data_IF_638673633989
#
_entry.id   IF_638673633989
#
_cell.length_a   1.000
_cell.length_b   1.000
_cell.length_c   1.000
_cell.angle_alpha   90.00
_cell.angle_beta   90.00
_cell.angle_gamma   90.00
#
_symmetry.space_group_name_H-M   'P 1'
#
loop_
_entity.id
_entity.type
_entity.pdbx_description
1 polymer ?
#
# COMPACT_ATOMS: atom_id res chain seq x y z
N UNK A 1 -13.30 -0.26 9.67
CA UNK A 1 -12.28 0.65 9.79
C UNK A 1 -11.88 0.84 7.99
N UNK A 2 -11.42 1.78 7.51
CA UNK A 2 -11.25 2.12 6.20
C UNK A 2 -9.81 1.90 5.80
N UNK A 3 -8.97 2.35 6.91
CA UNK A 3 -7.34 2.67 6.25
C UNK A 3 -6.57 2.16 8.13
N UNK A 4 -5.72 1.59 7.34
CA UNK A 4 -4.37 1.36 8.54
C UNK A 4 -3.70 1.69 8.01
N UNK A 5 -2.87 2.32 9.39
CA UNK A 5 -1.66 3.25 9.27
C UNK A 5 -0.65 1.76 10.12
N UNK A 6 0.43 2.06 9.09
CA UNK A 6 1.69 1.14 9.89
C UNK A 6 3.04 1.71 10.18
N UNK A 7 3.97 1.74 11.02
CA UNK A 7 5.28 1.65 10.98
C UNK A 7 6.05 1.39 10.95
N UNK A 8 7.10 0.79 9.69
CA UNK A 8 8.07 -0.29 9.39
C UNK A 8 9.07 0.41 9.66
N UNK A 9 9.87 -0.41 10.43
CA UNK A 9 11.31 0.12 10.52
C UNK A 9 12.16 0.13 9.20
N UNK A 10 11.85 -0.74 8.03
CA UNK A 10 12.24 -1.07 6.33
C UNK A 10 12.28 0.44 6.03
N UNK A 11 10.68 0.30 6.03
CA UNK A 11 9.65 1.07 4.78
C UNK A 11 9.45 2.44 4.99
N UNK A 12 9.42 3.04 6.43
CA UNK A 12 8.97 3.97 6.91
C UNK A 12 7.73 3.83 7.45
N UNK A 13 6.84 5.08 6.60
CA UNK A 13 5.08 4.62 7.27
C UNK A 13 4.72 4.37 6.34
N UNK A 14 4.09 3.23 6.16
CA UNK A 14 2.87 2.56 4.90
C UNK A 14 1.48 2.97 5.38
N UNK A 15 0.36 3.25 4.77
CA UNK A 15 -0.54 3.54 4.36
C UNK A 15 -1.55 2.64 3.83
N UNK A 16 -2.12 1.69 4.05
CA UNK A 16 -3.33 0.94 3.40
C UNK A 16 -4.96 1.35 3.74
N UNK A 17 -5.42 1.70 2.32
CA UNK A 17 -6.60 2.03 2.54
C UNK A 17 -7.78 1.16 1.64
N UNK A 18 -8.65 1.00 1.86
CA UNK A 18 -9.85 0.72 0.96
C UNK A 18 -10.57 1.78 0.00
N UNK A 19 -10.49 1.70 -1.14
CA UNK A 19 -10.47 2.63 -1.86
C UNK A 19 -11.31 2.29 -3.47
N UNK A 20 -11.60 2.83 -4.17
CA UNK A 20 -12.10 2.61 -5.48
C UNK A 20 -11.12 2.92 -6.04
N UNK A 21 -10.84 2.29 -7.25
CA UNK A 21 -10.01 2.56 -8.65
C UNK A 21 -10.93 3.35 -9.33
N UNK A 22 -9.68 4.95 -9.97
CA UNK A 22 -10.42 6.19 -9.88
C UNK A 22 -11.61 5.83 -11.69
N UNK A 23 -11.14 5.08 -12.55
CA UNK A 23 -12.03 5.00 -13.39
C UNK A 23 -13.59 4.38 -13.35
N UNK A 24 -13.21 2.77 -13.31
CA UNK A 24 -14.32 1.87 -13.33
C UNK A 24 -14.91 1.65 -11.97
N UNK A 25 -14.54 2.12 -10.91
CA UNK A 25 -15.23 2.72 -9.65
C UNK A 25 -15.18 1.06 -9.08
N UNK A 26 -13.96 -0.23 -9.62
CA UNK A 26 -13.89 -1.15 -9.49
C UNK A 26 -13.15 -1.01 -7.31
N UNK A 27 -13.46 -2.06 -6.68
CA UNK A 27 -13.10 -2.21 -5.42
C UNK A 27 -11.62 -2.56 -5.31
N UNK A 28 -10.73 -1.78 -4.21
CA UNK A 28 -9.23 -1.81 -4.68
C UNK A 28 -8.86 -1.37 -2.80
N UNK A 29 -7.59 -2.75 -2.22
CA UNK A 29 -6.81 -2.42 -2.13
C UNK A 29 -5.25 -0.87 -2.07
N UNK A 30 -5.33 -0.03 -1.28
CA UNK A 30 -4.76 0.76 -1.93
C UNK A 30 -3.61 1.24 -1.02
N UNK A 31 -2.33 1.26 -1.08
CA UNK A 31 -0.96 1.40 -0.32
C UNK A 31 -0.03 2.52 -1.25
N UNK A 32 0.12 3.00 0.17
CA UNK A 32 1.11 4.29 -0.18
C UNK A 32 2.42 4.29 1.15
N UNK A 33 3.58 4.72 0.36
CA UNK A 33 4.78 4.78 1.19
C UNK A 33 5.38 6.25 0.46
N UNK A 34 6.25 6.33 1.02
CA UNK A 34 7.51 7.45 0.81
C UNK A 34 9.47 7.44 0.69
N UNK A 35 9.38 6.41 -0.27
CA UNK A 35 11.05 6.31 -0.17
C UNK A 35 11.86 7.46 -0.41
N UNK A 36 12.80 7.66 -0.24
CA UNK A 36 13.92 8.79 -0.22
C UNK A 36 14.06 9.05 -1.28
N UNK A 37 14.05 10.60 -2.02
CA UNK A 37 14.30 10.48 -3.24
C UNK A 37 13.16 10.54 -4.24
N UNK A 38 12.32 10.36 -3.82
CA UNK A 38 10.98 9.84 -4.08
C UNK A 38 9.66 11.12 -4.15
N UNK A 39 8.48 10.69 -4.90
CA UNK A 39 7.63 11.35 -4.34
C UNK A 39 6.89 10.34 -3.38
N UNK A 40 5.05 10.30 -3.30
CA UNK A 40 4.56 9.40 -2.48
C UNK A 40 4.64 8.47 -3.26
N UNK A 41 4.84 7.22 -3.61
CA UNK A 41 4.24 6.35 -4.03
C UNK A 41 3.15 5.29 -3.75
N UNK A 42 2.41 4.72 -4.62
CA UNK A 42 0.83 4.31 -4.34
C UNK A 42 1.56 2.63 -5.57
N UNK A 43 0.68 1.69 -4.74
CA UNK A 43 0.45 0.57 -5.51
C UNK A 43 -1.23 -0.12 -5.33
N UNK A 44 -2.54 -0.42 -5.99
CA UNK A 44 -3.41 -1.30 -5.77
C UNK A 44 -3.30 -2.60 -5.74
N UNK A 45 -4.08 -3.17 -5.13
CA UNK A 45 -4.35 -4.66 -5.02
C UNK A 45 -6.06 -4.29 -5.76
N UNK A 46 -6.27 -4.38 -6.80
CA UNK A 46 -7.54 -4.34 -7.96
C UNK A 46 -8.55 -5.50 -7.32
N UNK A 47 -9.93 -5.84 -6.94
CA UNK A 47 -10.65 -6.84 -7.45
C UNK A 47 -11.73 -6.53 -8.40
N UNK A 48 -12.18 -7.59 -8.86
CA UNK A 48 -12.99 -7.81 -9.96
C UNK A 48 -14.80 -7.07 -9.98
N UNK A 49 -14.84 -6.45 -10.21
CA UNK A 49 -16.72 -6.14 -9.77
C UNK A 49 -17.13 -7.33 -10.08
N UNK A 50 -17.43 -8.33 -9.52
CA UNK A 50 -18.46 -9.31 -10.14
C UNK A 50 -19.12 -9.73 -8.83
N UNK A 51 -20.21 -9.05 -8.35
CA UNK A 51 -20.81 -8.58 -7.06
C UNK A 51 -19.82 -9.52 -5.11
N UNK A 52 -18.66 -9.87 -6.05
CA UNK A 52 -17.75 -10.23 -4.93
C UNK A 52 -16.74 -9.16 -4.08
N UNK A 53 -16.23 -8.58 -5.40
CA UNK A 53 -14.96 -7.71 -5.22
C UNK A 53 -14.68 -6.88 -4.11
N UNK A 54 -15.72 -6.46 -3.26
CA UNK A 54 -15.63 -5.51 -2.41
C UNK A 54 -15.86 -6.48 -1.14
N UNK A 55 -16.19 -7.73 -1.00
CA UNK A 55 -16.03 -8.81 0.40
C UNK A 55 -14.34 -8.83 -0.32
N UNK A 56 -14.19 -9.21 -1.08
CA UNK A 56 -12.70 -9.97 -1.03
C UNK A 56 -11.92 -8.96 -0.82
N UNK A 57 -11.91 -7.47 -1.17
CA UNK A 57 -11.27 -6.04 -0.66
C UNK A 57 -11.62 -5.88 0.35
N UNK A 58 -11.85 -6.04 1.61
CA UNK A 58 -12.35 -5.80 3.10
C UNK A 58 -11.54 -7.03 3.59
N UNK A 59 -11.79 -8.30 3.03
CA UNK A 59 -11.35 -9.85 3.29
C UNK A 59 -9.45 -9.36 3.39
N UNK A 60 -9.14 -8.89 2.27
CA UNK A 60 -7.71 -8.99 2.18
C UNK A 60 -7.56 -7.37 2.75
N UNK A 61 -7.82 -6.44 3.01
CA UNK A 61 -7.50 -5.06 3.79
C UNK A 61 -7.56 -6.24 5.37
N UNK A 62 -8.18 -6.65 5.78
CA UNK A 62 -8.84 -6.88 7.29
C UNK A 62 -7.14 -7.80 7.42
N UNK A 63 -6.95 -8.71 6.76
CA UNK A 63 -6.00 -9.63 6.60
C UNK A 63 -4.71 -8.84 6.68
N UNK A 64 -4.70 -7.41 5.91
CA UNK A 64 -3.18 -6.86 5.92
C UNK A 64 -2.81 -6.49 7.52
N UNK A 65 -1.88 -6.86 7.70
CA UNK A 65 -0.96 -6.56 8.69
C UNK A 65 0.79 -5.85 8.12
N UNK A 66 1.27 -5.37 9.36
CA UNK A 66 2.09 -5.01 9.02
C UNK A 66 3.29 -5.72 8.40
N UNK A 67 3.49 -7.22 8.48
CA UNK A 67 4.22 -8.05 7.79
C UNK A 67 4.35 -8.32 6.13
N UNK A 68 2.58 -8.29 6.11
CA UNK A 68 2.06 -8.27 4.62
C UNK A 68 1.98 -6.87 3.87
N UNK A 69 1.86 -5.93 4.62
CA UNK A 69 2.46 -4.17 4.20
C UNK A 69 4.12 -4.43 3.58
N UNK A 70 4.74 -4.46 4.44
CA UNK A 70 6.42 -4.91 3.73
C UNK A 70 6.71 -5.87 2.53
N UNK A 71 5.70 -6.65 2.58
CA UNK A 71 6.16 -8.02 1.55
C UNK A 71 5.24 -7.18 0.58
N UNK A 72 4.18 -6.16 -0.05
CA UNK A 72 3.53 -5.86 -0.54
C UNK A 72 4.69 -4.57 -1.51
N UNK A 73 5.06 -3.91 -0.47
CA UNK A 73 5.99 -2.67 -0.45
C UNK A 73 7.47 -3.36 -0.97
N UNK A 74 8.18 -4.76 -0.58
CA UNK A 74 9.27 -5.30 -1.30
C UNK A 74 8.95 -5.82 -2.91
N UNK A 75 7.15 -6.24 -2.97
CA UNK A 75 7.03 -6.90 -4.61
C UNK A 75 7.02 -5.58 -5.26
N UNK A 76 6.05 -4.07 -4.81
CA UNK A 76 6.49 -2.91 -5.74
C UNK A 76 7.83 -2.78 -6.44
N UNK A 77 8.66 -2.99 -5.60
CA UNK A 77 10.16 -2.44 -5.78
C UNK A 77 11.33 -3.29 -6.72
N UNK A 78 10.69 -4.73 -6.46
CA UNK A 78 11.48 -5.56 -7.07
C UNK A 78 12.62 -5.97 -8.60
N UNK A 79 11.65 -5.43 -9.34
CA UNK A 79 11.70 -5.52 -10.86
C UNK A 79 12.01 -3.98 -11.27
N UNK A 80 12.59 -3.20 -10.00
CA UNK A 80 12.56 -1.35 -10.48
C UNK A 80 14.08 -1.06 -10.72
N UNK A 81 14.25 -0.39 -11.84
CA UNK A 81 15.30 -0.24 -12.44
C UNK A 81 16.85 -0.12 -11.57
N UNK A 82 16.20 0.76 -10.50
CA UNK A 82 16.90 2.02 -9.66
C UNK A 82 17.12 1.27 -8.01
N UNK A 83 18.15 1.66 -7.48
CA UNK A 83 17.83 1.18 -6.12
C UNK A 83 16.90 1.81 -5.44
N UNK A 84 16.23 1.54 -4.68
CA UNK A 84 14.92 2.34 -4.02
C UNK A 84 15.28 2.39 -2.27
N UNK A 85 15.43 3.51 -1.81
CA UNK A 85 15.84 3.68 0.03
C UNK A 85 14.68 4.02 0.27
N UNK A 86 14.79 3.93 1.46
CA UNK A 86 13.79 4.12 2.40
C UNK A 86 14.46 5.07 3.57
N UNK A 87 14.25 6.34 3.69
CA UNK A 87 14.49 6.91 4.92
C UNK A 87 14.35 6.60 6.65
N UNK A 88 14.88 6.29 7.46
CA UNK A 88 14.53 6.80 8.71
C UNK A 88 14.29 8.08 9.17
N UNK A 89 13.57 9.03 9.40
CA UNK A 89 13.89 9.81 10.58
C UNK A 89 12.06 10.26 10.27
N UNK A 90 11.44 10.10 11.13
CA UNK A 90 10.53 11.56 11.06
C UNK A 90 11.00 12.20 12.28
N UNK A 91 11.36 13.32 11.98
CA UNK A 91 12.09 14.59 12.81
C UNK A 91 12.54 15.57 11.97
N UNK A 92 11.71 16.18 11.10
CA UNK A 92 12.61 17.93 10.98
C UNK A 92 10.97 18.24 11.50
N UNK A 93 12.01 19.31 12.29
CA UNK A 93 11.05 20.36 13.28
C UNK A 93 9.75 20.21 14.05
#
# INVERSE_FOLDING_TARGET
>A
MFAKLFESPKYGQILAKLDTHHEDHTPEVRFYVKPKNFGVCSFALSFKDDGQGWDLAEKAFEKTDLALAEEGVAGMFRDFPIAVEFGGEANDE
#
